data_IF_403120184702
#
_entry.id   IF_403120184702
#
_cell.length_a   1.000
_cell.length_b   1.000
_cell.length_c   1.000
_cell.angle_alpha   90.00
_cell.angle_beta   90.00
_cell.angle_gamma   90.00
#
_symmetry.space_group_name_H-M   'P 1'
#
loop_
_entity.id
_entity.type
_entity.pdbx_description
1 polymer ?
#
# COMPACT_ATOMS: atom_id res chain seq x y z
N UNK A 1 28.26 -5.47 2.06
CA UNK A 1 28.28 -4.06 1.75
C UNK A 1 28.07 -3.24 0.68
N UNK A 2 27.52 -2.34 0.47
CA UNK A 2 27.40 -1.93 -1.11
C UNK A 2 28.59 -0.83 -1.48
N UNK A 3 28.48 -0.92 -2.12
CA UNK A 3 29.84 0.51 -2.74
C UNK A 3 29.11 1.01 -3.71
N UNK A 4 28.91 2.74 -3.45
CA UNK A 4 28.04 3.50 -3.93
C UNK A 4 28.54 4.18 -5.12
N UNK A 5 28.43 4.26 -6.48
CA UNK A 5 29.30 4.61 -7.62
C UNK A 5 28.07 5.47 -8.57
N UNK A 6 28.89 6.59 -8.77
CA UNK A 6 27.77 7.44 -10.02
C UNK A 6 27.28 7.02 -11.19
N UNK A 7 26.18 7.32 -11.31
CA UNK A 7 25.29 6.48 -12.71
C UNK A 7 25.17 4.92 -12.37
N UNK A 8 25.26 4.46 -11.58
CA UNK A 8 24.82 2.96 -11.20
C UNK A 8 23.49 3.22 -10.03
N UNK A 9 22.45 1.99 -10.26
CA UNK A 9 21.67 1.74 -9.19
C UNK A 9 22.37 0.77 -8.40
N UNK A 10 22.60 0.92 -7.18
CA UNK A 10 23.19 -0.41 -6.44
C UNK A 10 22.39 -1.55 -6.23
N UNK A 11 22.67 -3.05 -5.65
CA UNK A 11 22.17 -4.01 -5.34
C UNK A 11 21.61 -3.75 -4.08
N UNK A 12 20.43 -3.83 -3.40
CA UNK A 12 19.89 -4.14 -1.92
C UNK A 12 19.31 -5.56 -1.36
N UNK A 13 19.39 -5.61 -0.32
CA UNK A 13 18.41 -6.34 0.46
C UNK A 13 17.45 -6.16 0.64
N UNK A 14 15.86 -6.57 0.49
CA UNK A 14 14.88 -5.57 0.75
C UNK A 14 14.41 -7.23 1.67
N UNK A 15 14.32 -6.76 3.13
CA UNK A 15 13.59 -7.57 3.67
C UNK A 15 12.50 -7.11 4.58
N UNK A 16 12.03 -5.84 5.01
CA UNK A 16 10.98 -4.99 5.49
C UNK A 16 10.19 -4.14 4.67
N UNK A 17 9.19 -3.50 5.09
CA UNK A 17 8.66 -2.46 3.95
C UNK A 17 8.93 -1.21 4.67
N UNK A 18 10.23 -0.79 5.60
CA UNK A 18 10.57 0.73 5.42
C UNK A 18 11.85 0.48 5.74
N UNK A 19 12.69 1.36 5.36
CA UNK A 19 14.67 1.55 4.97
C UNK A 19 14.61 3.00 6.51
N UNK A 20 15.65 3.03 7.01
CA UNK A 20 16.10 3.17 8.02
C UNK A 20 17.51 3.73 7.70
N UNK A 21 18.04 5.46 7.07
CA UNK A 21 19.34 5.94 6.40
C UNK A 21 20.52 6.72 8.03
N UNK A 22 21.27 6.11 8.32
CA UNK A 22 21.98 6.83 9.02
C UNK A 22 23.82 7.45 8.59
N UNK A 23 23.75 8.82 8.36
CA UNK A 23 25.38 9.20 8.24
C UNK A 23 26.53 9.75 8.99
N UNK A 24 25.83 9.51 10.35
CA UNK A 24 26.55 10.01 11.37
C UNK A 24 26.95 9.16 12.83
N UNK A 25 28.05 8.93 13.70
CA UNK A 25 27.79 8.11 14.41
C UNK A 25 26.95 8.38 15.38
N UNK A 26 26.09 9.21 15.62
CA UNK A 26 25.13 9.59 16.49
C UNK A 26 23.66 8.57 15.79
N UNK A 27 23.41 9.14 14.85
CA UNK A 27 22.32 8.87 13.70
C UNK A 27 22.42 7.09 13.81
N UNK A 28 23.54 6.54 13.54
CA UNK A 28 24.09 5.03 13.74
C UNK A 28 23.18 4.47 14.63
N UNK A 29 23.48 5.37 16.52
CA UNK A 29 22.69 5.03 17.43
C UNK A 29 21.79 4.51 17.54
N UNK A 30 20.68 5.89 16.94
CA UNK A 30 19.42 6.21 17.13
C UNK A 30 18.48 4.75 15.48
N UNK A 31 19.58 4.41 14.28
CA UNK A 31 18.75 3.64 13.39
C UNK A 31 18.86 2.18 14.23
N UNK A 32 20.47 1.61 14.80
CA UNK A 32 20.59 0.82 15.33
C UNK A 32 19.67 0.78 16.66
N UNK A 33 18.83 1.79 17.23
CA UNK A 33 17.51 1.55 18.24
C UNK A 33 16.52 1.31 17.74
N UNK A 34 16.09 2.21 16.91
CA UNK A 34 14.79 1.89 16.03
C UNK A 34 14.87 0.61 15.30
N UNK A 35 15.95 -0.43 15.09
CA UNK A 35 15.57 -1.78 14.81
C UNK A 35 15.39 -2.58 15.75
N UNK A 36 15.51 -2.38 17.01
CA UNK A 36 15.00 -3.12 18.00
C UNK A 36 13.93 -2.88 18.79
N UNK A 37 13.43 -1.28 18.69
CA UNK A 37 12.36 -0.86 19.05
C UNK A 37 11.01 -0.70 18.21
N UNK A 38 10.92 -0.58 16.69
CA UNK A 38 10.25 -0.26 16.15
C UNK A 38 10.04 -1.49 15.44
N UNK A 39 11.67 -2.54 14.85
CA UNK A 39 11.19 -3.53 14.31
C UNK A 39 10.81 -3.02 12.49
N UNK A 40 10.11 -4.31 11.57
CA UNK A 40 9.95 -3.81 10.12
C UNK A 40 10.72 -2.93 9.43
N UNK A 41 12.21 -3.08 9.97
CA UNK A 41 13.13 -1.60 9.01
C UNK A 41 14.14 -2.06 8.48
N UNK A 42 14.83 -2.22 7.15
CA UNK A 42 16.01 -2.71 7.13
C UNK A 42 17.00 -1.45 7.10
N UNK A 43 18.18 -1.87 7.49
CA UNK A 43 18.83 -0.48 8.27
C UNK A 43 20.15 -0.01 7.29
N UNK A 44 20.39 0.82 7.18
CA UNK A 44 21.54 1.35 5.89
C UNK A 44 22.46 2.51 6.22
N UNK A 45 23.81 2.06 7.04
CA UNK A 45 25.10 3.44 7.62
C UNK A 45 26.19 3.18 6.74
N UNK A 46 27.19 3.70 6.94
CA UNK A 46 28.50 4.44 6.17
C UNK A 46 29.04 3.20 7.14
N UNK A 47 30.12 2.52 6.30
CA UNK A 47 30.92 1.18 6.58
C UNK A 47 31.76 1.39 7.60
N UNK A 48 32.61 3.13 7.97
CA UNK A 48 33.17 3.77 8.64
C UNK A 48 32.28 3.99 10.01
N UNK A 49 31.10 2.92 10.53
CA UNK A 49 30.88 3.26 11.61
C UNK A 49 30.33 1.92 12.20
N UNK A 50 30.52 0.79 11.65
CA UNK A 50 30.49 -0.52 11.55
C UNK A 50 31.06 -0.97 12.87
N UNK A 51 30.26 -1.82 13.96
CA UNK A 51 30.47 -2.25 15.09
C UNK A 51 30.93 -3.63 15.05
N UNK A 52 31.20 -4.27 13.64
CA UNK A 52 31.21 -5.65 13.58
C UNK A 52 30.42 -7.07 13.96
N UNK A 53 29.20 -6.90 14.06
CA UNK A 53 27.79 -7.57 14.21
C UNK A 53 26.60 -7.44 13.17
N UNK A 54 27.50 -6.40 12.02
CA UNK A 54 26.21 -6.28 11.08
C UNK A 54 25.87 -7.69 10.00
N UNK A 55 26.50 -7.91 9.78
CA UNK A 55 26.67 -9.35 9.47
C UNK A 55 27.59 -10.23 9.48
N UNK A 56 26.90 -11.79 9.72
CA UNK A 56 27.49 -13.03 9.46
C UNK A 56 27.00 -13.95 8.56
N UNK A 57 27.09 -14.29 7.29
CA UNK A 57 27.03 -14.38 5.90
C UNK A 57 27.79 -15.14 5.58
N UNK A 58 28.02 -16.37 5.56
CA UNK A 58 29.09 -17.26 5.01
C UNK A 58 28.54 -17.39 3.48
N UNK A 59 28.89 -16.82 2.61
CA UNK A 59 29.11 -17.27 0.87
C UNK A 59 29.12 -18.48 0.72
N UNK A 60 27.79 -19.17 0.50
CA UNK A 60 27.50 -20.87 0.18
C UNK A 60 28.06 -20.62 -1.37
N UNK A 61 28.80 -21.83 -1.35
CA UNK A 61 30.08 -22.13 -2.83
C UNK A 61 28.78 -22.34 -3.83
N UNK A 62 28.77 -21.24 -5.02
CA UNK A 62 29.04 -21.72 -6.37
C UNK A 62 29.47 -21.57 -7.44
N UNK A 63 30.30 -22.85 -7.18
CA UNK A 63 31.54 -23.02 -8.12
C UNK A 63 30.80 -24.22 -9.30
N UNK A 64 30.96 -23.91 -10.38
CA UNK A 64 30.11 -24.96 -11.61
C UNK A 64 28.77 -24.25 -12.21
N UNK A 65 29.73 -23.45 -13.32
CA UNK A 65 29.74 -24.42 -14.97
C UNK A 65 30.54 -23.26 -16.08
N UNK A 66 31.32 -24.04 -16.55
CA UNK A 66 31.72 -23.47 -17.73
C UNK A 66 31.67 -23.60 -18.64
N UNK A 67 31.15 -22.32 -20.01
CA UNK A 67 31.09 -22.63 -21.19
C UNK A 67 31.49 -21.45 -22.16
N UNK A 68 32.85 -21.53 -22.43
CA UNK A 68 33.38 -19.85 -23.43
C UNK A 68 33.27 -20.13 -24.94
N UNK A 69 33.03 -19.19 -25.26
CA UNK A 69 32.96 -18.96 -26.44
C UNK A 69 34.11 -17.48 -26.89
N UNK A 70 34.83 -17.18 -27.71
CA UNK A 70 35.74 -16.27 -27.71
C UNK A 70 35.59 -15.70 -29.36
N UNK A 71 35.05 -14.81 -29.80
CA UNK A 71 35.00 -14.00 -31.14
C UNK A 71 34.85 -12.42 -30.59
N UNK A 72 35.75 -11.44 -31.31
CA UNK A 72 35.97 -10.88 -32.42
C UNK A 72 36.12 -10.16 -32.96
N UNK A 73 36.73 -8.91 -32.93
CA UNK A 73 36.65 -7.52 -33.32
C UNK A 73 37.56 -6.35 -32.98
N UNK A 74 38.02 -5.74 -34.02
CA UNK A 74 38.73 -4.70 -33.79
C UNK A 74 38.22 -2.98 -34.35
N UNK A 75 38.85 -2.25 -33.82
CA UNK A 75 39.54 -1.34 -33.85
C UNK A 75 38.86 0.06 -34.70
N UNK A 76 39.41 1.12 -34.27
CA UNK A 76 39.10 2.41 -34.83
C UNK A 76 38.01 3.36 -34.67
N UNK A 77 37.73 4.58 -34.08
CA UNK A 77 39.14 5.77 -33.89
C UNK A 77 38.77 7.13 -35.02
N UNK A 78 38.46 8.25 -34.22
CA UNK A 78 38.71 9.49 -34.89
C UNK A 78 38.23 10.25 -33.89
N UNK A 79 39.76 11.43 -33.62
CA UNK A 79 39.17 12.97 -32.68
C UNK A 79 38.98 13.69 -33.37
N UNK A 80 37.83 14.63 -32.96
CA UNK A 80 39.00 16.29 -33.29
C UNK A 80 38.23 16.98 -31.91
N UNK A 81 39.16 18.14 -31.80
CA UNK A 81 39.25 19.30 -30.95
C UNK A 81 37.71 20.18 -31.33
N UNK A 82 37.05 21.18 -30.43
CA UNK A 82 37.48 21.65 -29.47
C UNK A 82 37.39 23.24 -29.57
N UNK A 83 36.86 23.75 -28.71
CA UNK A 83 36.86 25.37 -28.43
C UNK A 83 36.26 25.73 -27.12
N UNK A 84 36.86 26.93 -26.88
CA UNK A 84 37.08 27.48 -24.94
C UNK A 84 35.54 28.42 -24.91
N UNK A 85 35.15 28.62 -23.72
CA UNK A 85 35.34 29.54 -22.77
C UNK A 85 34.86 29.97 -22.05
N UNK A 86 34.84 29.98 -20.39
CA UNK A 86 34.73 31.25 -19.81
C UNK A 86 32.86 31.66 -18.93
N UNK A 87 32.62 31.73 -17.99
CA UNK A 87 33.24 31.43 -16.52
C UNK A 87 31.68 32.10 -15.33
N UNK A 88 32.38 31.40 -14.27
CA UNK A 88 31.66 31.98 -12.92
C UNK A 88 30.76 31.39 -12.37
N UNK A 89 30.65 30.73 -11.38
CA UNK A 89 30.48 30.38 -9.87
C UNK A 89 30.78 30.25 -8.89
N UNK A 90 31.02 31.05 -8.29
CA UNK A 90 31.59 31.34 -6.96
C UNK A 90 30.39 31.12 -6.05
N UNK A 91 30.41 30.61 -4.76
CA UNK A 91 31.33 30.00 -4.08
C UNK A 91 30.73 29.13 -2.57
N UNK A 92 31.30 27.66 -2.05
CA UNK A 92 31.18 27.63 -0.43
C UNK A 92 31.19 26.66 -0.55
N UNK A 93 32.65 26.44 -0.26
CA UNK A 93 33.59 25.57 0.08
C UNK A 93 34.77 25.98 1.46
N UNK A 94 34.63 25.65 2.83
CA UNK A 94 35.15 26.32 3.88
C UNK A 94 35.41 25.08 5.11
N UNK A 95 36.37 24.10 5.03
CA UNK A 95 36.52 23.12 5.75
C UNK A 95 37.26 23.90 7.23
N UNK A 96 37.39 22.69 8.36
CA UNK A 96 37.78 23.10 9.78
C UNK A 96 38.55 22.23 9.93
N UNK A 97 39.74 22.46 9.61
CA UNK A 97 40.59 21.31 10.14
C UNK A 97 40.90 20.43 11.88
N UNK A 98 41.50 19.88 12.09
CA UNK A 98 41.43 19.10 13.55
C UNK A 98 43.13 18.38 13.17
N UNK A 99 43.66 18.75 14.22
CA UNK A 99 45.54 18.47 14.17
C UNK A 99 46.00 17.37 14.90
N UNK A 100 46.51 16.67 14.92
CA UNK A 100 47.18 15.26 15.95
C UNK A 100 48.02 16.18 17.02
N UNK A 101 48.24 15.47 17.80
CA UNK A 101 49.34 15.35 19.30
C UNK A 101 49.11 14.71 20.07
N UNK A 102 49.87 12.78 20.32
CA UNK A 102 50.33 12.14 20.91
C UNK A 102 51.61 12.41 21.39
N UNK A 103 52.16 11.22 22.05
CA UNK A 103 51.87 10.04 23.10
C UNK A 103 51.71 10.49 24.65
N UNK A 104 51.81 9.69 25.30
CA UNK A 104 52.41 8.13 26.00
C UNK A 104 51.20 7.24 26.78
N UNK A 105 51.59 6.22 27.34
CA UNK A 105 52.78 5.19 27.11
C UNK A 105 52.11 4.07 27.70
N UNK A 106 53.08 2.63 27.72
CA UNK A 106 53.29 0.86 28.15
C UNK A 106 52.84 1.15 29.41
N UNK A 107 52.35 -0.39 29.72
CA UNK A 107 52.25 -1.49 28.92
C UNK A 107 50.92 -2.99 30.04
N UNK A 108 50.97 -4.16 29.09
CA UNK A 108 51.44 -4.60 28.26
C UNK A 108 51.83 -6.25 28.34
N UNK A 109 50.75 -6.83 28.04
CA UNK A 109 50.75 -8.82 28.36
C UNK A 109 50.36 -9.43 27.10
N UNK A 110 51.07 -10.03 26.37
CA UNK A 110 50.59 -11.22 25.61
C UNK A 110 49.61 -12.27 25.59
N UNK A 111 48.55 -13.03 24.54
CA UNK A 111 47.85 -13.49 25.16
C UNK A 111 47.41 -15.14 25.38
N UNK A 112 46.43 -15.53 25.84
CA UNK A 112 46.14 -16.66 25.74
C UNK A 112 44.81 -16.89 25.10
N UNK A 113 44.80 -18.37 24.47
CA UNK A 113 43.45 -18.94 23.34
C UNK A 113 42.38 -19.39 23.86
N UNK A 114 41.49 -18.84 23.81
CA UNK A 114 40.30 -19.58 24.16
C UNK A 114 39.11 -19.25 22.64
N UNK A 115 39.15 -20.87 22.55
CA UNK A 115 37.94 -21.10 21.59
C UNK A 115 36.71 -20.90 21.31
N UNK A 116 36.44 -20.54 20.23
CA UNK A 116 34.88 -19.92 19.85
C UNK A 116 34.04 -20.71 20.03
N UNK A 117 32.77 -20.34 20.16
CA UNK A 117 31.18 -21.12 20.38
C UNK A 117 30.81 -20.99 18.96
N UNK A 118 30.24 -21.72 18.81
CA UNK A 118 29.26 -21.97 18.14
C UNK A 118 28.54 -20.99 17.02
N UNK A 119 28.02 -21.40 15.65
CA UNK A 119 27.07 -20.54 14.71
C UNK A 119 26.01 -20.04 15.85
N UNK A 120 25.44 -18.80 15.88
CA UNK A 120 24.50 -18.09 16.25
C UNK A 120 23.66 -17.27 15.34
N UNK A 121 22.70 -17.68 15.17
CA UNK A 121 22.13 -16.65 13.80
C UNK A 121 22.29 -14.93 14.43
N UNK A 122 22.87 -13.88 14.07
CA UNK A 122 22.76 -12.68 14.64
C UNK A 122 21.35 -12.63 14.80
N UNK A 123 20.86 -11.70 15.82
CA UNK A 123 19.90 -11.06 15.73
C UNK A 123 19.36 -9.40 15.35
N UNK A 124 20.67 -9.14 14.56
CA UNK A 124 21.03 -8.17 13.63
C UNK A 124 20.66 -7.85 12.00
N UNK A 125 19.96 -8.89 11.91
CA UNK A 125 19.25 -9.39 10.34
C UNK A 125 18.59 -8.52 10.29
N UNK A 126 18.93 -7.38 9.02
CA UNK A 126 18.28 -6.26 8.45
C UNK A 126 19.65 -4.81 8.07
N UNK A 127 21.00 -5.17 8.78
CA UNK A 127 21.71 -3.81 8.49
C UNK A 127 22.50 -4.22 7.25
N UNK A 128 22.49 -3.15 6.35
CA UNK A 128 23.50 -2.97 5.24
C UNK A 128 24.57 -2.33 5.08
N UNK A 129 25.64 -2.10 5.42
CA UNK A 129 26.88 -1.25 5.28
C UNK A 129 27.24 -0.75 4.20
N UNK A 130 27.52 0.69 3.82
CA UNK A 130 27.44 1.29 2.07
C UNK A 130 28.64 2.09 2.32
N UNK A 131 29.32 2.44 1.30
CA UNK A 131 30.95 3.43 1.31
C UNK A 131 29.97 4.42 0.02
N UNK A 132 30.91 5.51 0.21
CA UNK A 132 30.29 6.48 -0.92
C UNK A 132 29.45 7.06 -0.26
N UNK A 133 28.88 8.37 -1.92
CA UNK A 133 28.10 9.18 -1.66
C UNK A 133 26.19 8.86 -1.06
N UNK A 134 26.15 8.58 0.16
CA UNK A 134 24.44 8.22 0.39
C UNK A 134 23.59 8.87 -0.71
N UNK A 135 23.91 9.96 -1.24
CA UNK A 135 22.86 9.96 -2.44
C UNK A 135 22.19 9.29 -3.52
N UNK A 136 23.51 8.33 -4.21
CA UNK A 136 23.80 6.74 -5.00
C UNK A 136 22.77 5.85 -4.05
N UNK A 137 22.66 5.93 -3.00
CA UNK A 137 21.71 5.01 -2.36
C UNK A 137 19.94 5.09 -2.60
N UNK A 138 19.70 6.00 -2.51
CA UNK A 138 18.60 6.58 -2.83
C UNK A 138 17.46 5.82 -4.42
N UNK A 139 17.96 6.01 -4.85
CA UNK A 139 17.44 5.25 -6.63
C UNK A 139 17.26 3.62 -6.31
N UNK A 140 17.60 3.42 -5.37
CA UNK A 140 17.54 1.98 -5.06
C UNK A 140 16.60 1.71 -3.74
N UNK A 141 16.60 2.47 -3.24
CA UNK A 141 15.58 2.57 -2.11
C UNK A 141 14.25 3.11 -2.55
N UNK A 142 14.30 3.81 -2.97
CA UNK A 142 12.85 5.09 -3.45
C UNK A 142 11.87 4.00 -4.36
N UNK A 143 12.11 3.50 -5.01
CA UNK A 143 11.13 2.10 -5.42
C UNK A 143 10.60 1.02 -4.95
N UNK A 144 11.70 0.70 -3.93
CA UNK A 144 11.76 -0.45 -3.19
C UNK A 144 11.38 -0.77 -1.92
N UNK A 145 10.54 0.32 -0.97
CA UNK A 145 10.43 0.58 0.43
C UNK A 145 8.90 1.35 0.23
N UNK A 146 7.74 0.92 1.71
CA UNK A 146 6.99 2.11 1.44
C UNK A 146 7.02 3.17 1.89
N UNK A 147 8.29 2.58 2.82
CA UNK A 147 8.60 4.35 3.70
C UNK A 147 10.18 4.29 3.75
N UNK A 148 11.04 5.21 4.09
CA UNK A 148 12.16 5.83 3.91
C UNK A 148 12.33 6.68 5.12
N UNK A 149 12.87 6.83 6.34
CA UNK A 149 13.40 7.09 7.54
C UNK A 149 14.75 7.77 7.60
N UNK A 150 15.05 9.12 7.61
CA UNK A 150 15.95 9.30 7.16
C UNK A 150 16.71 10.17 8.43
N UNK A 151 17.72 9.44 9.32
CA UNK A 151 18.53 10.55 10.32
C UNK A 151 19.40 11.11 9.37
N UNK A 152 19.05 12.43 8.64
CA UNK A 152 19.76 13.30 8.15
C UNK A 152 19.48 14.31 8.01
N UNK A 153 19.86 15.68 8.22
CA UNK A 153 19.17 16.72 7.73
C UNK A 153 18.47 16.71 6.53
N UNK A 154 17.02 17.43 6.84
CA UNK A 154 15.82 17.62 6.00
C UNK A 154 16.65 18.26 4.99
N UNK A 155 17.38 19.42 4.77
CA UNK A 155 17.59 20.11 3.69
C UNK A 155 19.08 19.60 2.44
N UNK A 156 19.37 18.66 3.15
CA UNK A 156 20.45 17.40 2.36
C UNK A 156 19.38 16.08 2.14
N UNK A 157 18.38 15.53 2.71
CA UNK A 157 17.04 14.85 2.08
C UNK A 157 16.35 15.25 1.10
N UNK A 158 15.87 16.45 1.22
CA UNK A 158 14.94 17.29 0.12
C UNK A 158 15.57 17.11 -0.70
N UNK A 159 16.82 17.34 -1.53
CA UNK A 159 18.29 18.26 -2.12
C UNK A 159 18.43 16.43 -2.98
N UNK A 160 18.48 15.12 -2.01
CA UNK A 160 18.95 13.91 -2.53
C UNK A 160 17.55 13.34 -3.24
N UNK A 161 16.08 13.23 -2.60
CA UNK A 161 15.14 12.94 -3.20
C UNK A 161 14.35 13.55 -4.50
N UNK A 162 14.73 14.86 -4.82
CA UNK A 162 13.58 15.94 -5.20
C UNK A 162 14.34 15.33 -6.87
N UNK A 163 15.43 14.72 -7.11
CA UNK A 163 15.75 14.43 -9.15
C UNK A 163 14.81 13.07 -9.43
N UNK A 164 14.07 12.54 -7.68
CA UNK A 164 13.41 11.19 -7.93
C UNK A 164 12.07 11.14 -7.96
N UNK A 165 11.46 12.08 -7.49
CA UNK A 165 9.90 12.70 -7.35
C UNK A 165 9.80 12.35 -8.44
N UNK A 166 8.08 11.76 -8.44
CA UNK A 166 6.84 11.24 -9.71
C UNK A 166 5.73 11.61 -9.15
N UNK A 167 5.30 11.42 -8.06
CA UNK A 167 3.90 11.79 -7.66
C UNK A 167 3.30 11.23 -6.46
N UNK A 168 2.62 11.89 -5.59
CA UNK A 168 2.56 11.70 -4.46
C UNK A 168 1.29 10.18 -4.18
N UNK A 169 1.23 9.29 -5.31
CA UNK A 169 0.20 7.89 -5.24
C UNK A 169 1.49 7.00 -5.01
N UNK A 170 2.60 7.30 -6.12
CA UNK A 170 3.55 6.22 -6.02
C UNK A 170 4.98 6.50 -5.01
N UNK A 171 5.45 7.70 -4.99
CA UNK A 171 6.30 7.89 -4.25
C UNK A 171 6.18 7.74 -2.60
N UNK A 172 7.36 7.43 -2.08
CA UNK A 172 7.56 6.41 -0.67
C UNK A 172 7.01 7.52 0.36
N UNK A 173 6.43 6.84 1.09
CA UNK A 173 6.57 7.81 2.66
C UNK A 173 7.93 8.34 3.21
N UNK A 174 8.52 9.65 3.06
CA UNK A 174 9.95 9.89 3.90
C UNK A 174 9.58 10.58 4.62
N UNK A 175 10.61 10.56 6.33
CA UNK A 175 9.85 10.81 7.37
C UNK A 175 11.83 11.22 7.46
N UNK A 176 11.91 12.51 8.21
CA UNK A 176 13.53 12.71 8.53
C UNK A 176 13.36 12.60 9.88
N UNK A 177 14.27 12.35 10.61
CA UNK A 177 15.12 12.40 12.05
C UNK A 177 15.91 13.60 12.46
N UNK A 178 15.64 14.04 13.62
CA UNK A 178 17.13 15.30 13.39
C UNK A 178 17.96 14.48 14.14
N UNK A 179 19.31 14.86 14.55
CA UNK A 179 20.81 13.93 14.90
C UNK A 179 20.21 13.50 16.26
N UNK A 180 19.42 14.44 17.31
CA UNK A 180 19.23 13.98 18.62
C UNK A 180 18.39 13.44 18.75
N UNK A 181 17.41 13.36 17.93
CA UNK A 181 16.14 12.49 17.90
C UNK A 181 15.00 12.95 18.66
N UNK A 182 15.47 14.34 18.48
CA UNK A 182 14.45 15.58 19.69
C UNK A 182 12.47 15.33 18.46
N UNK A 183 13.01 15.41 17.23
CA UNK A 183 11.64 15.50 16.01
C UNK A 183 11.51 14.20 14.91
N UNK A 184 10.51 14.17 14.52
CA UNK A 184 10.53 13.18 13.47
C UNK A 184 9.43 13.82 12.68
N UNK A 185 9.77 13.74 11.56
CA UNK A 185 9.57 15.16 10.64
C UNK A 185 8.79 14.41 8.89
N UNK A 186 7.56 14.10 9.01
CA UNK A 186 6.87 13.88 8.07
C UNK A 186 7.18 14.99 6.48
N UNK A 187 7.70 14.20 5.64
CA UNK A 187 8.53 15.47 4.46
C UNK A 187 7.35 14.95 2.94
N UNK A 188 7.95 13.81 2.84
CA UNK A 188 7.21 13.67 1.47
C UNK A 188 5.63 12.63 1.34
N UNK A 189 4.71 12.52 0.91
CA UNK A 189 3.65 11.33 0.54
C UNK A 189 3.20 11.07 1.90
N UNK A 190 2.38 12.19 2.78
CA UNK A 190 2.46 12.51 4.40
C UNK A 190 0.68 11.54 4.32
N UNK A 191 0.04 11.46 3.57
CA UNK A 191 -1.50 10.73 3.26
C UNK A 191 -1.25 9.01 3.07
N UNK A 192 -1.40 9.16 1.50
CA UNK A 192 -1.16 7.93 0.80
C UNK A 192 0.16 6.30 0.81
N UNK A 193 1.11 7.48 0.90
CA UNK A 193 2.20 6.60 1.26
C UNK A 193 3.08 6.74 2.73
N UNK A 194 2.11 7.49 3.38
CA UNK A 194 2.05 7.02 5.01
C UNK A 194 3.16 7.72 5.74
N UNK A 195 3.41 8.70 5.65
CA UNK A 195 4.68 9.48 6.20
C UNK A 195 4.20 10.07 7.32
N UNK A 196 2.71 10.40 7.62
CA UNK A 196 2.06 10.32 8.80
C UNK A 196 2.12 9.84 9.40
N UNK A 197 1.48 8.77 9.07
CA UNK A 197 1.45 7.18 10.28
C UNK A 197 3.08 7.12 10.32
N UNK A 198 3.82 7.02 9.85
CA UNK A 198 5.30 6.63 10.04
C UNK A 198 5.62 7.11 11.26
N UNK A 199 5.74 8.49 10.87
CA UNK A 199 6.33 9.59 11.80
C UNK A 199 5.54 9.79 13.16
N UNK A 200 4.19 9.41 13.24
CA UNK A 200 3.89 9.24 14.38
C UNK A 200 4.35 8.19 16.02
N UNK A 201 4.49 7.17 14.59
CA UNK A 201 4.60 5.52 15.04
C UNK A 201 5.91 5.48 15.48
N UNK A 202 7.48 5.66 14.94
CA UNK A 202 8.58 6.29 14.98
C UNK A 202 8.36 7.59 15.82
N UNK A 203 8.29 8.84 16.10
CA UNK A 203 8.29 9.50 17.18
C UNK A 203 7.82 8.74 18.66
N UNK A 204 6.69 7.68 18.79
CA UNK A 204 6.25 7.14 19.89
C UNK A 204 7.39 6.16 20.05
N UNK A 205 7.90 5.35 19.09
CA UNK A 205 8.79 4.04 19.98
C UNK A 205 10.31 5.29 20.23
N UNK A 206 10.55 6.36 19.88
CA UNK A 206 11.78 7.02 20.06
C UNK A 206 11.70 8.01 21.58
N UNK A 207 10.24 8.29 21.81
CA UNK A 207 9.63 9.15 22.97
C UNK A 207 10.11 11.04 21.98
N UNK A 208 10.08 11.01 20.86
CA UNK A 208 10.38 12.10 20.24
C UNK A 208 8.73 12.84 19.87
N UNK A 209 9.20 14.20 19.31
CA UNK A 209 8.13 14.96 19.00
C UNK A 209 7.80 14.90 17.23
N UNK A 210 6.22 14.18 16.72
CA UNK A 210 6.08 14.15 15.37
C UNK A 210 5.73 15.31 15.11
N UNK A 211 6.00 15.85 13.90
CA UNK A 211 5.67 16.85 13.59
C UNK A 211 5.15 16.63 11.88
N UNK A 212 3.83 17.29 11.85
CA UNK A 212 3.35 17.32 10.47
C UNK A 212 2.49 18.26 10.39
N UNK A 213 2.55 18.44 9.06
CA UNK A 213 2.16 20.03 8.65
C UNK A 213 0.75 19.76 7.80
N UNK A 214 0.51 18.44 7.15
CA UNK A 214 -0.91 18.46 6.43
C UNK A 214 -1.94 19.45 6.59
N UNK A 215 -2.62 19.93 6.16
CA UNK A 215 -3.89 21.08 6.45
C UNK A 215 -4.81 20.19 6.94
N UNK A 216 -5.45 19.11 6.71
CA UNK A 216 -6.32 18.14 7.26
C UNK A 216 -6.26 16.84 8.72
N UNK A 217 -4.83 16.96 8.83
CA UNK A 217 -4.36 16.18 9.94
C UNK A 217 -4.67 17.62 11.24
N UNK A 218 -4.16 18.84 10.45
CA UNK A 218 -4.10 19.96 11.41
C UNK A 218 -5.47 20.01 11.74
N UNK A 219 -6.00 20.34 10.60
CA UNK A 219 -7.59 21.12 11.21
C UNK A 219 -8.59 19.68 11.61
N UNK A 220 -8.03 18.43 11.72
CA UNK A 220 -8.22 17.64 12.16
C UNK A 220 -9.68 17.25 11.00
N UNK A 221 -9.83 16.99 9.91
CA UNK A 221 -10.98 17.09 9.00
C UNK A 221 -10.69 16.02 8.23
N UNK A 222 -11.97 15.71 7.19
CA UNK A 222 -11.56 14.62 6.03
C UNK A 222 -10.39 14.65 5.42
N UNK A 223 -9.81 13.44 5.38
CA UNK A 223 -8.55 13.06 4.25
C UNK A 223 -9.27 12.81 3.24
N UNK A 224 -9.39 13.25 2.46
CA UNK A 224 -10.79 12.79 0.88
C UNK A 224 -9.69 11.62 -0.01
N UNK A 225 -8.16 11.84 0.38
CA UNK A 225 -7.68 10.61 -0.32
C UNK A 225 -7.38 8.94 0.86
N UNK A 226 -8.32 9.38 2.03
CA UNK A 226 -7.71 8.18 2.83
C UNK A 226 -9.26 8.05 3.22
N UNK A 227 -10.20 8.55 2.81
CA UNK A 227 -11.66 8.52 3.16
C UNK A 227 -12.22 6.59 2.77
N UNK A 228 -12.91 6.28 3.94
CA UNK A 228 -13.35 4.82 3.35
C UNK A 228 -12.12 3.25 2.97
N UNK A 229 -10.38 4.29 3.09
CA UNK A 229 -9.43 3.15 2.23
C UNK A 229 -9.57 1.91 4.12
N UNK A 230 -9.76 2.72 4.85
CA UNK A 230 -9.86 1.46 6.02
C UNK A 230 -10.93 0.19 6.23
N UNK A 231 -11.75 0.74 5.51
CA UNK A 231 -13.17 -0.33 4.61
C UNK A 231 -12.48 -0.98 3.66
N UNK A 232 -11.66 -0.54 2.73
CA UNK A 232 -11.49 -1.31 1.15
C UNK A 232 -12.33 -0.68 0.23
N UNK A 233 -12.54 0.74 0.61
CA UNK A 233 -13.72 1.72 -0.59
C UNK A 233 -12.14 1.87 -1.58
N UNK A 234 -12.77 1.64 -2.81
CA UNK A 234 -11.93 2.69 -3.90
C UNK A 234 -13.03 3.34 -4.43
N UNK A 235 -11.94 4.39 -4.47
CA UNK A 235 -12.79 5.78 -5.74
C UNK A 235 -12.14 5.28 -6.88
N UNK A 236 -13.38 5.84 -8.25
CA UNK A 236 -13.62 5.88 -8.97
C UNK A 236 -12.96 7.20 -9.81
N UNK A 237 -13.06 7.74 -9.41
CA UNK A 237 -12.29 9.45 -10.02
C UNK A 237 -11.61 9.73 -9.45
N UNK A 238 -10.24 9.83 -9.58
CA UNK A 238 -8.91 10.07 -9.39
C UNK A 238 -8.81 11.78 -9.58
N UNK A 239 -9.18 11.86 -10.23
CA UNK A 239 -9.33 13.84 -10.56
C UNK A 239 -9.77 14.71 -9.86
N UNK A 240 -11.07 14.30 -8.96
CA UNK A 240 -11.53 15.06 -8.20
C UNK A 240 -11.50 15.14 -7.20
N UNK A 241 -10.38 14.17 -6.65
CA UNK A 241 -9.27 13.98 -5.43
C UNK A 241 -8.94 15.71 -4.83
N UNK A 242 -8.08 16.20 -5.54
CA UNK A 242 -7.19 17.36 -5.07
C UNK A 242 -8.57 18.50 -5.18
N UNK A 243 -9.50 19.21 -5.88
CA UNK A 243 -10.15 20.07 -6.06
C UNK A 243 -11.65 19.51 -4.43
N UNK A 244 -11.69 18.33 -4.41
CA UNK A 244 -12.51 18.05 -3.46
C UNK A 244 -11.73 18.39 -1.85
N UNK A 245 -10.66 17.92 -1.50
CA UNK A 245 -9.80 18.02 -0.63
C UNK A 245 -9.47 19.50 -0.36
N UNK A 246 -9.95 20.81 -1.75
CA UNK A 246 -9.42 21.69 -1.34
C UNK A 246 -11.02 22.94 -0.09
N UNK A 247 -12.17 22.32 -1.07
CA UNK A 247 -13.06 22.50 -0.55
C UNK A 247 -13.42 22.15 1.09
N UNK A 248 -13.13 21.08 1.52
CA UNK A 248 -12.97 20.16 2.84
C UNK A 248 -11.90 21.04 3.84
N UNK A 249 -10.50 21.36 2.92
CA UNK A 249 -9.97 22.21 3.73
C UNK A 249 -10.11 23.61 3.36
N UNK A 250 -10.71 24.34 2.77
CA UNK A 250 -11.75 25.78 2.75
C UNK A 250 -12.89 25.44 3.66
N UNK A 251 -13.35 25.29 4.65
CA UNK A 251 -14.76 24.65 5.12
C UNK A 251 -15.58 25.32 4.49
N UNK A 252 -15.88 24.95 3.63
CA UNK A 252 -16.86 24.90 2.45
C UNK A 252 -17.94 23.78 2.70
N UNK A 253 -18.94 23.88 1.85
CA UNK A 253 -19.96 23.28 2.44
C UNK A 253 -19.76 21.70 1.41
N UNK A 254 -19.73 20.72 2.38
CA UNK A 254 -19.53 19.01 1.77
C UNK A 254 -20.38 18.37 1.93
N UNK A 255 -21.16 17.80 1.01
CA UNK A 255 -22.17 16.81 1.19
C UNK A 255 -21.33 14.76 1.30
N UNK A 256 -22.07 14.43 2.26
CA UNK A 256 -21.78 12.69 2.67
C UNK A 256 -22.49 12.31 2.19
N UNK A 257 -22.94 11.49 1.53
CA UNK A 257 -23.78 10.72 0.78
C UNK A 257 -23.26 8.96 0.56
N UNK A 258 -24.15 7.99 1.84
CA UNK A 258 -23.85 7.25 2.26
C UNK A 258 -25.03 5.97 2.07
N UNK A 259 -24.84 5.62 0.99
CA UNK A 259 -26.38 4.33 -0.05
C UNK A 259 -25.85 2.91 0.73
N UNK A 260 -24.49 2.85 0.82
CA UNK A 260 -24.14 1.69 0.88
C UNK A 260 -22.51 1.27 1.91
N UNK A 261 -22.20 0.38 2.40
CA UNK A 261 -21.17 0.16 3.05
C UNK A 261 -21.38 0.88 4.66
N UNK A 262 -20.03 1.04 5.21
CA UNK A 262 -19.75 1.19 6.49
C UNK A 262 -20.42 2.66 7.02
N UNK A 263 -21.77 2.74 7.59
CA UNK A 263 -22.37 4.29 8.24
C UNK A 263 -21.05 5.18 9.32
N UNK A 264 -19.87 4.03 9.80
CA UNK A 264 -19.28 5.00 10.83
C UNK A 264 -17.88 5.46 10.10
N UNK A 265 -18.10 6.27 9.37
CA UNK A 265 -17.00 6.96 8.59
C UNK A 265 -16.27 7.80 9.19
N UNK A 266 -17.01 8.61 10.31
CA UNK A 266 -16.06 9.67 11.07
C UNK A 266 -15.74 9.07 12.36
N UNK A 267 -14.06 9.39 12.26
CA UNK A 267 -13.60 8.48 13.35
C UNK A 267 -12.84 8.98 13.97
N UNK A 268 -12.84 10.08 14.35
CA UNK A 268 -12.45 11.30 14.95
C UNK A 268 -12.91 11.72 16.42
N UNK A 269 -12.11 11.42 17.68
CA UNK A 269 -12.93 11.84 18.75
C UNK A 269 -13.77 13.43 19.13
N UNK A 270 -13.29 14.36 17.86
CA UNK A 270 -13.86 15.36 17.58
C UNK A 270 -15.34 15.34 16.88
N UNK A 271 -16.31 16.59 16.77
CA UNK A 271 -17.36 15.98 16.54
C UNK A 271 -17.50 16.40 14.84
N UNK A 272 -18.33 15.70 13.88
CA UNK A 272 -18.33 16.42 12.66
C UNK A 272 -18.21 18.09 12.39
N UNK A 273 -17.71 18.71 11.83
CA UNK A 273 -17.44 19.88 11.13
C UNK A 273 -18.79 20.17 10.90
N UNK A 274 -19.59 21.63 11.69
CA UNK A 274 -21.09 21.71 10.90
C UNK A 274 -21.60 22.22 9.30
N UNK A 275 -20.19 22.76 8.87
CA UNK A 275 -20.21 22.42 7.22
C UNK A 275 -19.68 21.36 6.37
N UNK A 276 -19.75 20.09 7.01
CA UNK A 276 -19.70 18.69 6.18
C UNK A 276 -21.32 18.06 6.68
N UNK A 277 -22.39 17.78 5.92
CA UNK A 277 -23.30 17.29 6.35
C UNK A 277 -23.58 15.60 5.46
N UNK A 278 -24.58 14.60 5.77
CA UNK A 278 -24.87 13.95 5.75
C UNK A 278 -26.05 13.71 5.06
N UNK A 279 -26.30 13.29 3.77
CA UNK A 279 -27.82 13.10 2.80
C UNK A 279 -28.14 11.60 2.90
N UNK A 280 -29.08 11.20 3.02
CA UNK A 280 -29.82 9.90 2.55
C UNK A 280 -29.92 9.58 0.89
N UNK A 281 -30.00 10.32 0.15
CA UNK A 281 -29.42 10.28 -1.43
C UNK A 281 -28.53 11.13 -2.25
N UNK A 282 -28.44 10.58 -3.17
CA UNK A 282 -27.36 12.01 -4.01
C UNK A 282 -28.45 13.09 -4.49
N UNK A 283 -30.20 12.39 -4.68
CA UNK A 283 -30.43 13.56 -5.22
C UNK A 283 -30.78 14.52 -4.04
N UNK A 284 -31.23 14.25 -2.57
CA UNK A 284 -30.78 14.86 -1.46
C UNK A 284 -30.04 15.73 -1.73
N UNK A 285 -28.50 15.25 -1.85
CA UNK A 285 -27.33 16.04 -1.91
C UNK A 285 -27.17 17.11 -2.72
N UNK A 286 -27.90 16.75 -4.09
CA UNK A 286 -27.82 17.59 -5.19
C UNK A 286 -28.79 18.71 -4.99
N UNK A 287 -29.94 18.78 -4.14
CA UNK A 287 -30.97 19.91 -4.07
C UNK A 287 -30.49 20.86 -2.61
N UNK A 288 -29.54 20.37 -1.85
CA UNK A 288 -28.14 21.41 -1.11
C UNK A 288 -27.72 22.23 -1.72
N UNK A 289 -27.55 21.83 -2.97
CA UNK A 289 -26.30 22.49 -3.37
C UNK A 289 -25.04 22.89 -2.75
N UNK A 290 -24.37 22.30 -2.53
CA UNK A 290 -23.13 21.50 -1.87
C UNK A 290 -21.87 22.15 -2.70
N UNK A 291 -20.60 22.75 -2.11
CA UNK A 291 -19.43 22.99 -3.26
C UNK A 291 -18.79 21.76 -3.22
N UNK A 292 -18.77 21.02 -2.48
CA UNK A 292 -18.36 19.36 -3.00
C UNK A 292 -18.82 18.01 -2.17
N UNK A 293 -19.02 16.97 -3.15
CA UNK A 293 -18.92 15.96 -2.53
C UNK A 293 -18.66 14.70 -2.44
N UNK A 294 -18.66 13.66 -1.10
CA UNK A 294 -18.21 12.28 -0.77
C UNK A 294 -19.29 11.19 -1.19
N UNK A 295 -19.43 10.91 -1.66
CA UNK A 295 -20.47 9.70 -2.50
C UNK A 295 -20.27 8.37 -2.53
N UNK A 296 -20.50 7.56 -1.67
CA UNK A 296 -20.52 5.83 -0.93
C UNK A 296 -21.92 5.44 -1.82
N UNK A 297 -21.51 4.83 -3.07
CA UNK A 297 -22.46 3.75 -3.30
C UNK A 297 -21.94 2.66 -4.26
N UNK A 298 -22.78 1.21 -4.30
CA UNK A 298 -22.67 0.40 -5.11
C UNK A 298 -23.22 0.56 -6.21
N UNK A 299 -24.12 1.37 -6.50
CA UNK A 299 -24.85 2.00 -7.72
C UNK A 299 -23.96 2.61 -8.74
N UNK A 300 -24.44 2.51 -10.11
CA UNK A 300 -24.15 3.03 -10.91
C UNK A 300 -25.37 4.70 -10.95
N UNK A 301 -24.42 5.64 -11.05
CA UNK A 301 -25.32 6.66 -10.84
C UNK A 301 -25.94 7.41 -12.22
N UNK A 302 -26.86 7.65 -11.97
CA UNK A 302 -28.39 8.12 -13.04
C UNK A 302 -27.75 9.47 -13.69
N UNK A 303 -28.08 9.90 -14.99
CA UNK A 303 -27.67 10.82 -15.54
C UNK A 303 -28.31 11.69 -15.25
N UNK A 304 -29.09 11.99 -14.14
CA UNK A 304 -29.56 12.87 -13.10
C UNK A 304 -28.30 13.34 -12.04
N UNK A 305 -28.20 12.12 -11.52
CA UNK A 305 -27.27 11.94 -10.33
C UNK A 305 -25.75 12.32 -10.78
N UNK A 306 -25.15 11.81 -12.27
CA UNK A 306 -24.14 12.55 -12.53
C UNK A 306 -23.74 13.82 -11.77
N UNK A 307 -24.40 14.98 -11.80
CA UNK A 307 -24.13 16.01 -11.94
C UNK A 307 -23.34 16.46 -10.35
N UNK A 308 -23.92 15.68 -9.45
CA UNK A 308 -22.62 15.73 -8.10
C UNK A 308 -21.28 15.22 -8.14
N UNK A 309 -20.95 14.70 -9.22
CA UNK A 309 -19.27 14.81 -10.00
C UNK A 309 -18.81 16.07 -10.39
N UNK A 310 -19.14 16.89 -10.80
CA UNK A 310 -19.25 18.28 -11.12
C UNK A 310 -17.77 18.59 -10.12
N UNK A 311 -17.78 18.41 -9.00
CA UNK A 311 -17.03 18.42 -7.87
C UNK A 311 -17.11 17.30 -6.92
N UNK A 312 -17.09 16.07 -7.25
CA UNK A 312 -17.50 15.31 -6.10
C UNK A 312 -16.64 14.16 -6.05
N UNK A 313 -15.94 13.04 -5.34
CA UNK A 313 -15.65 11.95 -5.31
C UNK A 313 -16.50 10.75 -5.13
N UNK A 314 -16.62 9.67 -5.98
CA UNK A 314 -17.17 8.77 -5.96
C UNK A 314 -16.73 7.21 -5.30
N UNK A 315 -16.75 6.59 -4.68
CA UNK A 315 -16.74 5.59 -3.57
C UNK A 315 -17.16 4.09 -3.65
N UNK A 316 -16.87 3.23 -4.18
CA UNK A 316 -17.02 1.66 -4.02
C UNK A 316 -16.22 0.71 -3.22
N UNK A 317 -18.00 0.98 -2.01
CA UNK A 317 -17.87 0.23 -1.26
C UNK A 317 -17.79 -1.58 -1.55
N UNK A 318 -16.92 -2.38 -0.47
CA UNK A 318 -16.88 -3.35 -0.99
C UNK A 318 -18.04 -4.48 -0.79
N UNK A 319 -19.40 -4.43 -1.25
CA UNK A 319 -20.81 -5.51 -0.10
C UNK A 319 -21.62 -5.77 -1.57
N UNK A 320 -21.17 -6.24 -2.76
CA UNK A 320 -22.19 -6.89 -3.28
C UNK A 320 -21.39 -8.66 -3.56
N UNK A 321 -22.16 -9.49 -3.30
CA UNK A 321 -21.47 -10.64 -2.72
C UNK A 321 -22.27 -11.67 -4.30
N UNK A 322 -21.77 -12.50 -4.75
CA UNK A 322 -22.32 -13.15 -6.37
C UNK A 322 -22.27 -14.36 -6.03
N UNK A 323 -23.74 -15.58 -6.01
CA UNK A 323 -23.85 -16.61 -6.10
C UNK A 323 -23.56 -17.29 -7.53
N UNK A 324 -22.53 -17.83 -7.54
CA UNK A 324 -22.30 -18.33 -9.23
C UNK A 324 -22.32 -19.98 -8.80
N UNK A 325 -23.36 -20.66 -10.02
CA UNK A 325 -23.44 -21.88 -10.12
C UNK A 325 -23.64 -22.26 -11.45
N UNK A 326 -22.25 -22.84 -12.77
CA UNK A 326 -22.16 -23.29 -13.38
C UNK A 326 -22.40 -24.41 -13.88
N UNK A 327 -22.08 -25.02 -15.50
CA UNK A 327 -21.44 -26.20 -15.64
C UNK A 327 -19.99 -26.34 -15.71
N UNK A 328 -19.28 -27.61 -15.22
CA UNK A 328 -18.38 -28.24 -15.54
C UNK A 328 -17.31 -27.64 -17.03
N UNK A 329 -16.28 -26.88 -17.12
CA UNK A 329 -15.40 -26.57 -17.92
C UNK A 329 -16.62 -25.43 -18.49
N UNK A 330 -17.18 -24.69 -17.78
CA UNK A 330 -17.98 -23.16 -18.24
C UNK A 330 -16.82 -22.18 -18.72
N UNK A 331 -15.96 -21.63 -19.62
CA UNK A 331 -15.51 -20.60 -19.95
C UNK A 331 -15.53 -19.21 -19.54
N UNK A 332 -14.25 -18.86 -18.71
CA UNK A 332 -14.22 -17.93 -17.80
C UNK A 332 -15.22 -16.71 -18.16
N UNK A 333 -15.03 -16.40 -19.88
CA UNK A 333 -15.63 -15.16 -20.74
C UNK A 333 -17.34 -15.12 -20.67
N UNK A 334 -17.99 -16.59 -20.46
CA UNK A 334 -19.01 -16.38 -20.49
C UNK A 334 -19.29 -16.57 -19.07
N UNK A 335 -18.53 -17.14 -18.28
CA UNK A 335 -19.12 -16.39 -16.48
C UNK A 335 -18.85 -14.72 -16.47
N UNK A 336 -17.98 -14.27 -17.06
CA UNK A 336 -17.41 -12.65 -16.77
C UNK A 336 -18.92 -11.89 -17.80
N UNK A 337 -19.11 -12.18 -18.56
CA UNK A 337 -20.16 -11.67 -19.70
C UNK A 337 -21.57 -11.70 -18.71
N UNK A 338 -21.98 -12.91 -18.09
CA UNK A 338 -23.00 -12.66 -17.49
C UNK A 338 -23.03 -12.11 -15.89
N UNK A 339 -21.58 -12.01 -15.58
CA UNK A 339 -21.50 -11.19 -14.37
C UNK A 339 -22.03 -9.52 -14.55
N UNK A 340 -21.54 -9.30 -15.71
CA UNK A 340 -21.58 -7.79 -16.06
C UNK A 340 -22.63 -7.46 -16.93
N UNK A 341 -23.02 -8.25 -17.32
CA UNK A 341 -24.80 -8.21 -18.05
C UNK A 341 -25.44 -7.79 -17.38
N UNK A 342 -25.25 -8.64 -15.48
CA UNK A 342 -26.26 -8.72 -14.90
C UNK A 342 -26.08 -7.48 -13.60
N UNK A 343 -24.81 -7.43 -13.93
CA UNK A 343 -24.46 -6.25 -12.80
C UNK A 343 -25.30 -4.51 -13.23
N UNK A 344 -24.96 -4.81 -14.97
CA UNK A 344 -25.47 -3.56 -15.53
C UNK A 344 -26.83 -3.34 -15.44
N UNK A 345 -27.84 -4.39 -15.48
CA UNK A 345 -28.94 -4.85 -15.18
C UNK A 345 -29.45 -4.30 -14.07
N UNK A 346 -28.43 -4.30 -12.91
CA UNK A 346 -29.05 -3.54 -11.60
C UNK A 346 -28.56 -2.42 -11.04
N UNK A 347 -28.14 -1.54 -12.21
CA UNK A 347 -27.31 -0.16 -12.14
C UNK A 347 -25.89 -0.88 -11.05
N UNK A 348 -25.59 -1.53 -10.96
CA UNK A 348 -24.23 -1.78 -10.10
C UNK A 348 -22.97 -1.76 -10.58
N UNK A 349 -22.11 -1.22 -9.94
CA UNK A 349 -20.57 -1.52 -10.11
C UNK A 349 -19.87 -2.85 -9.57
N UNK A 350 -19.59 -3.02 -11.00
CA UNK A 350 -18.42 -4.62 -10.55
C UNK A 350 -17.43 -4.25 -9.70
N UNK A 351 -16.67 -2.65 -9.51
CA UNK A 351 -16.05 -2.54 -7.96
C UNK A 351 -16.27 -2.59 -7.23
N UNK A 352 -17.45 -2.64 -6.97
CA UNK A 352 -18.29 -2.79 -5.61
C UNK A 352 -18.63 -4.51 -5.09
N UNK A 353 -18.62 -5.28 -6.06
CA UNK A 353 -18.17 -6.99 -5.72
C UNK A 353 -16.93 -7.26 -4.78
N UNK A 354 -17.81 -7.87 -3.83
CA UNK A 354 -16.63 -8.05 -2.22
C UNK A 354 -16.15 -9.75 -2.70
N UNK A 355 -17.00 -10.51 -3.07
CA UNK A 355 -16.71 -11.90 -3.16
C UNK A 355 -17.46 -12.90 -3.90
N UNK A 356 -17.07 -14.07 -4.54
CA UNK A 356 -17.71 -15.01 -5.35
C UNK A 356 -18.27 -16.13 -4.86
N UNK A 357 -19.55 -16.96 -4.39
CA UNK A 357 -19.78 -17.89 -3.34
C UNK A 357 -20.31 -19.08 -3.95
N UNK A 358 -20.30 -19.97 -4.24
CA UNK A 358 -20.46 -21.08 -5.08
C UNK A 358 -20.34 -22.75 -3.70
N UNK A 359 -20.50 -23.77 -4.43
CA UNK A 359 -20.51 -24.98 -4.12
C UNK A 359 -19.12 -25.89 -4.05
N UNK A 360 -18.47 -26.16 -2.68
CA UNK A 360 -17.21 -26.77 -3.11
C UNK A 360 -16.73 -27.76 -4.08
N UNK A 361 -17.71 -28.47 -5.03
CA UNK A 361 -17.64 -29.35 -6.03
C UNK A 361 -16.94 -28.46 -7.22
N UNK A 362 -17.19 -27.41 -7.19
CA UNK A 362 -16.19 -26.05 -8.14
C UNK A 362 -15.35 -25.26 -7.28
N UNK A 363 -14.84 -25.80 -6.43
CA UNK A 363 -13.33 -25.16 -5.95
C UNK A 363 -12.45 -24.99 -6.76
N UNK A 364 -12.19 -25.78 -8.21
CA UNK A 364 -11.18 -26.69 -9.23
C UNK A 364 -11.98 -25.81 -10.33
N UNK A 365 -12.96 -25.08 -10.04
CA UNK A 365 -13.86 -24.54 -11.80
C UNK A 365 -12.64 -23.49 -12.32
N UNK A 366 -12.23 -24.29 -13.20
CA UNK A 366 -10.63 -22.82 -13.86
C UNK A 366 -11.61 -21.66 -14.27
N UNK A 367 -12.82 -21.46 -15.28
CA UNK A 367 -13.22 -20.34 -15.33
C UNK A 367 -13.28 -19.87 -14.07
N UNK A 368 -14.17 -20.06 -13.62
CA UNK A 368 -14.35 -19.59 -11.95
C UNK A 368 -13.31 -18.97 -11.66
N UNK A 369 -12.55 -19.60 -10.97
CA UNK A 369 -11.21 -19.33 -10.52
C UNK A 369 -10.55 -18.12 -11.50
N UNK A 370 -10.57 -18.00 -13.01
CA UNK A 370 -9.69 -17.25 -13.55
C UNK A 370 -10.46 -15.47 -13.49
N UNK A 371 -11.62 -15.80 -13.47
CA UNK A 371 -12.78 -14.46 -13.14
C UNK A 371 -12.57 -14.23 -11.96
N UNK A 372 -12.22 -15.30 -10.70
CA UNK A 372 -12.09 -14.45 -9.57
C UNK A 372 -10.27 -13.95 -9.09
N UNK A 373 -9.36 -14.58 -10.27
CA UNK A 373 -8.00 -14.39 -9.92
C UNK A 373 -8.03 -12.76 -10.99
N UNK A 374 -8.67 -12.34 -12.03
CA UNK A 374 -9.07 -11.85 -12.56
C UNK A 374 -9.11 -10.39 -11.61
N UNK A 375 -10.17 -10.43 -11.08
CA UNK A 375 -10.54 -9.25 -10.43
C UNK A 375 -10.09 -9.46 -9.00
N UNK A 376 -9.20 -10.16 -8.30
CA UNK A 376 -9.07 -10.28 -6.94
C UNK A 376 -10.05 -10.61 -5.66
N UNK A 377 -11.09 -10.95 -6.23
CA UNK A 377 -11.93 -11.70 -5.59
C UNK A 377 -12.20 -13.12 -5.03
N UNK A 378 -12.08 -12.80 -3.33
CA UNK A 378 -12.05 -14.11 -2.61
C UNK A 378 -13.10 -15.22 -3.19
N UNK A 379 -12.86 -16.69 -3.53
CA UNK A 379 -14.34 -17.60 -3.69
C UNK A 379 -14.60 -18.44 -2.31
N UNK A 380 -15.71 -18.37 -2.10
CA UNK A 380 -16.23 -18.70 -0.72
C UNK A 380 -16.91 -20.23 -1.58
N UNK A 381 -16.39 -21.47 -0.81
CA UNK A 381 -17.41 -22.36 -0.94
C UNK A 381 -17.54 -23.30 -0.05
N UNK A 382 -19.21 -23.50 0.41
CA UNK A 382 -20.45 -24.48 0.88
C UNK A 382 -20.34 -25.74 0.57
N UNK A 383 -20.16 -27.09 1.11
CA UNK A 383 -20.75 -28.19 1.73
C UNK A 383 -22.46 -28.04 0.68
N UNK A 384 -22.57 -29.34 0.06
CA UNK A 384 -24.39 -29.03 -0.08
C UNK A 384 -24.73 -29.08 0.82
N UNK A 385 -24.72 -29.71 2.39
CA UNK A 385 -25.44 -29.49 3.78
C UNK A 385 -25.47 -28.24 4.03
N UNK A 386 -24.65 -27.29 3.97
CA UNK A 386 -24.68 -25.93 4.29
C UNK A 386 -25.75 -25.08 3.11
N UNK A 387 -25.45 -25.37 2.52
CA UNK A 387 -26.29 -24.76 1.42
C UNK A 387 -28.03 -25.05 1.36
N UNK A 388 -28.17 -26.86 1.80
CA UNK A 388 -29.94 -26.92 2.11
C UNK A 388 -30.06 -26.33 3.56
N UNK A 389 -29.37 -26.06 4.33
CA UNK A 389 -29.72 -25.34 5.30
C UNK A 389 -30.51 -24.00 5.44
N UNK A 390 -29.99 -23.40 4.19
CA UNK A 390 -30.60 -21.81 3.59
C UNK A 390 -31.97 -21.78 2.72
N UNK A 391 -32.82 -20.68 3.18
CA UNK A 391 -33.97 -20.57 2.62
C UNK A 391 -34.23 -20.44 1.13
N UNK A 392 -34.56 -21.52 0.21
CA UNK A 392 -34.57 -21.99 -1.31
C UNK A 392 -36.32 -21.27 -1.58
N UNK A 393 -35.94 -20.30 -2.36
CA UNK A 393 -37.40 -20.12 -2.94
C UNK A 393 -38.08 -21.61 -4.14
N UNK A 394 -36.65 -21.68 -4.73
CA UNK A 394 -36.97 -22.62 -6.26
C UNK A 394 -35.93 -23.82 -5.89
N UNK A 395 -36.13 -24.72 -4.81
CA UNK A 395 -35.18 -25.95 -4.88
C UNK A 395 -35.54 -26.77 -6.05
N UNK A 396 -34.40 -27.86 -6.64
CA UNK A 396 -34.57 -28.11 -8.47
C UNK A 396 -33.65 -29.30 -7.80
N UNK A 397 -34.78 -30.51 -7.98
CA UNK A 397 -34.47 -31.90 -7.76
C UNK A 397 -33.23 -32.43 -9.14
N UNK A 398 -32.97 -32.18 -9.88
CA UNK A 398 -31.69 -32.07 -10.73
C UNK A 398 -31.05 -31.70 -10.43
N UNK A 399 -30.14 -30.59 -9.47
CA UNK A 399 -29.48 -30.05 -9.39
C UNK A 399 -28.78 -30.78 -7.74
N UNK A 400 -30.00 -31.32 -7.31
CA UNK A 400 -29.58 -32.07 -5.76
C UNK A 400 -28.91 -33.24 -6.63
N UNK A 401 -29.35 -34.11 -7.90
CA UNK A 401 -29.00 -35.23 -8.06
C UNK A 401 -27.57 -34.92 -8.43
N UNK A 402 -26.85 -34.22 -9.23
CA UNK A 402 -25.68 -33.90 -9.54
C UNK A 402 -24.72 -33.74 -8.49
N UNK A 403 -25.44 -32.24 -7.49
CA UNK A 403 -24.83 -31.81 -6.19
C UNK A 403 -24.76 -31.80 -4.44
N UNK A 404 -26.01 -32.69 -4.43
CA UNK A 404 -26.17 -32.82 -3.30
C UNK A 404 -27.59 -31.96 -2.59
N UNK A 405 -27.11 -30.43 -3.07
CA UNK A 405 -27.83 -29.27 -2.88
C UNK A 405 -29.02 -28.91 -3.81
N UNK A 406 -30.04 -28.27 -3.20
CA UNK A 406 -31.56 -28.27 -4.07
C UNK A 406 -31.36 -26.55 -4.60
N UNK A 407 -30.15 -26.24 -4.50
CA UNK A 407 -29.75 -24.51 -5.10
C UNK A 407 -28.67 -24.44 -4.66
N UNK A 408 -27.55 -23.89 -5.64
CA UNK A 408 -26.24 -23.22 -5.30
C UNK A 408 -26.32 -21.50 -5.19
N UNK A 409 -26.28 -21.29 -6.11
CA UNK A 409 -26.06 -19.17 -6.48
C UNK A 409 -27.01 -18.38 -5.07
N UNK A 410 -28.53 -18.88 -5.15
CA UNK A 410 -29.25 -18.38 -4.22
C UNK A 410 -29.13 -18.77 -2.74
N UNK A 411 -28.55 -20.24 -2.38
CA UNK A 411 -28.70 -20.30 -0.85
C UNK A 411 -26.63 -20.03 -0.43
N UNK A 412 -25.71 -20.20 -1.40
CA UNK A 412 -24.17 -19.82 -1.36
C UNK A 412 -24.38 -18.40 -1.03
N UNK A 413 -24.98 -16.74 -1.30
CA UNK A 413 -24.87 -15.94 -1.03
C UNK A 413 -25.70 -15.65 0.26
N UNK A 414 -27.18 -16.41 0.28
CA UNK A 414 -27.84 -15.98 1.63
C UNK A 414 -26.89 -16.50 2.95
N UNK A 415 -26.10 -17.89 2.44
CA UNK A 415 -25.40 -18.18 3.59
C UNK A 415 -24.31 -16.96 4.02
N UNK A 416 -23.52 -16.26 2.83
CA UNK A 416 -22.48 -15.22 3.34
C UNK A 416 -22.65 -14.26 3.96
N UNK A 417 -24.81 -13.57 3.64
CA UNK A 417 -25.28 -12.40 3.91
C UNK A 417 -26.02 -12.62 4.79
N UNK A 418 -26.04 -13.47 5.04
CA UNK A 418 -27.51 -13.41 6.15
C UNK A 418 -28.71 -14.17 5.85
N UNK A 419 -29.78 -15.21 6.38
CA UNK A 419 -29.97 -16.05 5.69
C UNK A 419 -31.68 -14.78 5.45
N UNK A 420 -31.45 -14.17 6.62
CA UNK A 420 -32.97 -13.25 6.90
C UNK A 420 -32.29 -11.57 5.85
N UNK A 421 -31.59 -11.81 4.92
CA UNK A 421 -31.37 -10.70 4.04
C UNK A 421 -32.02 -10.77 2.76
N UNK A 422 -32.69 -10.23 1.94
CA UNK A 422 -33.10 -10.63 0.56
C UNK A 422 -31.90 -10.24 -0.43
N UNK A 423 -32.04 -10.82 -1.26
CA UNK A 423 -31.37 -10.73 -2.56
C UNK A 423 -31.99 -9.92 -3.17
N UNK A 424 -30.55 -9.36 -3.93
CA UNK A 424 -30.95 -8.04 -4.82
C UNK A 424 -31.44 -8.88 -6.76
N UNK A 425 -31.32 -9.59 -6.57
CA UNK A 425 -31.07 -10.94 -7.73
C UNK A 425 -31.62 -12.39 -6.91
N UNK A 426 -32.57 -12.83 -7.03
CA UNK A 426 -32.86 -13.90 -6.43
C UNK A 426 -32.40 -15.16 -7.12
N UNK A 427 -32.51 -15.09 -9.09
CA UNK A 427 -31.82 -16.49 -9.43
C UNK A 427 -32.33 -15.76 -11.01
N UNK A 428 -31.07 -15.44 -12.01
CA UNK A 428 -30.98 -15.77 -13.26
C UNK A 428 -29.93 -16.54 -13.89
N UNK A 429 -30.52 -17.18 -15.05
CA UNK A 429 -29.94 -18.17 -15.70
C UNK A 429 -29.80 -17.95 -16.84
N UNK A 430 -28.67 -17.64 -17.64
CA UNK A 430 -27.99 -17.21 -19.14
C UNK A 430 -26.94 -18.39 -19.36
N UNK A 431 -26.76 -18.76 -20.40
CA UNK A 431 -26.54 -20.46 -20.98
C UNK A 431 -26.05 -21.11 -19.65
N UNK A 432 -25.04 -21.51 -19.33
CA UNK A 432 -24.01 -22.47 -18.58
C UNK A 432 -24.38 -21.92 -17.14
N UNK A 433 -24.47 -20.28 -17.13
CA UNK A 433 -24.27 -19.91 -15.81
C UNK A 433 -25.78 -20.16 -15.29
N UNK A 434 -25.48 -19.90 -13.96
CA UNK A 434 -26.63 -19.15 -13.15
C UNK A 434 -26.27 -18.52 -11.68
N UNK A 435 -26.56 -17.23 -12.30
CA UNK A 435 -26.26 -15.83 -11.12
C UNK A 435 -27.28 -15.56 -9.91
N UNK A 436 -26.79 -15.50 -8.86
CA UNK A 436 -27.58 -14.19 -7.77
C UNK A 436 -27.04 -13.67 -7.14
N UNK A 437 -27.19 -12.51 -6.71
CA UNK A 437 -26.92 -11.29 -6.02
C UNK A 437 -27.34 -10.33 -4.83
N UNK A 438 -26.13 -10.60 -4.05
CA UNK A 438 -26.97 -10.04 -2.36
C UNK A 438 -25.89 -8.42 -2.18
N UNK A 439 -26.74 -7.94 -1.95
CA UNK A 439 -25.93 -6.85 -1.28
C UNK A 439 -25.40 -6.89 0.45
N UNK A 440 -24.23 -6.84 0.78
CA UNK A 440 -24.35 -7.54 2.28
C UNK A 440 -24.41 -6.20 2.60
N UNK A 441 -25.24 -6.86 4.28
CA UNK A 441 -25.25 -5.27 5.27
C UNK A 441 -23.96 -4.94 5.63
N UNK A 442 -24.00 -3.23 6.41
CA UNK A 442 -22.74 -3.94 7.56
C UNK A 442 -23.63 -4.08 8.70
N UNK A 443 -22.46 -4.87 9.80
CA UNK A 443 -22.81 -5.10 10.70
C UNK A 443 -21.57 -4.89 11.09
N UNK A 444 -21.78 -4.39 12.94
CA UNK A 444 -20.12 -3.89 13.47
C UNK A 444 -19.26 -4.72 13.73
N UNK A 445 -19.30 -6.67 13.53
CA UNK A 445 -18.09 -6.82 13.17
C UNK A 445 -16.75 -6.84 12.60
N UNK A 446 -16.09 -6.02 13.62
CA UNK A 446 -15.11 -5.76 13.17
C UNK A 446 -14.30 -7.35 13.29
N UNK A 447 -13.29 -7.62 12.16
CA UNK A 447 -12.13 -8.99 12.57
C UNK A 447 -11.39 -8.86 14.16
N UNK A 448 -11.27 -9.86 14.68
CA UNK A 448 -10.91 -9.84 15.77
C UNK A 448 -9.06 -10.07 15.21
#
# INVERSE_FOLDING_TARGET
>A
MISLQEGIVPEIRVRSDYAVIAITKHGVELARNLLRSFGGVDVYYMSKFARGDEDVVSAGSAEGLMSASADGGRAAGSSVAGAEASARADAANAAVSAADIAPAGTAGTTPVDAAAPSTASSPYGGIQLFEGSVRMLFPALFPAYKGIICIISLGAVVRMIAPLLQDKKKDPGIVVIDDKGEHVISVLSGHLGGANELAREVAAAMGARAVITTASDVQKTIAVDLFGRRFGWEWESADKLTPVSASVVNEEQVAVVIESGEPGWWTLDTPVPPNIRSYGSVQEALEAGPHAALVVTHRLLSSAEQAILSNGVLYRPKVIVLGIGCNRGTPAEEIEEVIASTLAELDFSILSVKTVCTINLKADEEGLLAVCGKYGWPLVTYTPEELNEMPMNQPSPTVFKYTGAYGVSEPAVQRYIGASVPLALVKKKSGNVTISVGIQPFTEELPQ
#
